data_IF_232601532280
#
_entry.id   IF_232601532280
#
_cell.length_a   1.000
_cell.length_b   1.000
_cell.length_c   1.000
_cell.angle_alpha   90.00
_cell.angle_beta   90.00
_cell.angle_gamma   90.00
#
_symmetry.space_group_name_H-M   'P 1'
#
loop_
_entity.id
_entity.type
_entity.pdbx_description
1 polymer ?
#
# COMPACT_ATOMS: atom_id res chain seq x y z
N UNK A 1 -16.65 -5.12 -1.36
CA UNK A 1 -16.11 -6.07 -0.81
C UNK A 1 -14.02 -5.41 -1.01
N UNK A 2 -13.14 -5.27 -0.73
CA UNK A 2 -11.99 -4.09 -0.80
C UNK A 2 -10.79 -5.60 -0.99
N UNK A 3 -9.94 -5.24 -1.42
CA UNK A 3 -8.39 -6.15 -1.44
C UNK A 3 -7.35 -4.75 -1.66
N UNK A 4 -6.21 -5.01 -0.50
CA UNK A 4 -5.19 -4.59 -0.77
C UNK A 4 -4.08 -5.35 0.00
N UNK A 5 -3.05 -5.44 -1.42
CA UNK A 5 -1.86 -6.31 -1.35
C UNK A 5 -1.18 -6.21 -0.03
N UNK A 6 -0.66 -7.68 0.43
CA UNK A 6 0.06 -7.46 1.84
C UNK A 6 -0.61 -6.42 3.07
N UNK A 7 -2.28 -6.11 2.90
CA UNK A 7 -2.71 -4.97 3.89
C UNK A 7 -2.95 -5.84 5.17
N UNK A 8 -3.10 -7.11 5.00
CA UNK A 8 -3.60 -7.61 6.21
C UNK A 8 -2.39 -7.93 7.98
N UNK A 9 -1.64 -7.18 7.29
CA UNK A 9 -0.58 -6.37 8.28
C UNK A 9 0.07 -5.15 8.18
N UNK A 10 -0.81 -4.23 7.56
CA UNK A 10 -0.38 -2.95 7.33
C UNK A 10 -2.12 -2.22 7.22
N UNK A 11 -2.52 -2.00 6.01
CA UNK A 11 -3.80 -1.25 5.71
C UNK A 11 -5.05 -1.40 6.73
N UNK A 12 -5.05 -2.90 6.92
CA UNK A 12 -6.61 -3.36 7.84
C UNK A 12 -5.92 -3.08 9.08
N UNK A 13 -4.99 -2.87 9.91
CA UNK A 13 -5.02 -2.36 11.35
C UNK A 13 -5.51 -1.29 11.67
N UNK A 14 -5.09 -0.10 10.73
CA UNK A 14 -5.18 1.36 10.81
C UNK A 14 -6.85 1.57 10.14
N UNK A 15 -7.25 0.22 9.52
CA UNK A 15 -8.66 0.77 9.28
C UNK A 15 -9.71 -0.34 10.57
N UNK A 16 -9.15 -0.85 10.84
CA UNK A 16 -9.95 -1.41 12.39
C UNK A 16 -9.46 -0.71 13.71
N UNK A 17 -8.46 0.66 13.61
CA UNK A 17 -8.45 1.01 14.19
C UNK A 17 -9.57 2.55 14.40
N UNK A 18 -10.01 2.45 13.19
CA UNK A 18 -11.09 3.49 12.83
C UNK A 18 -12.86 2.99 12.95
N UNK A 19 -12.43 1.71 12.67
CA UNK A 19 -13.93 0.78 12.86
C UNK A 19 -14.25 0.92 14.41
N UNK A 20 -13.24 0.61 15.50
CA UNK A 20 -13.13 0.44 16.63
C UNK A 20 -13.82 2.03 17.35
N UNK A 21 -12.82 2.83 16.65
CA UNK A 21 -13.04 4.34 17.32
C UNK A 21 -14.63 4.93 17.41
N UNK A 22 -15.00 4.13 15.95
CA UNK A 22 -16.71 4.33 15.67
C UNK A 22 -17.63 3.35 16.01
N UNK A 23 -17.24 2.70 17.10
CA UNK A 23 -17.54 1.96 18.20
C UNK A 23 -17.97 0.68 17.50
N UNK A 24 -17.90 0.03 15.97
CA UNK A 24 -18.38 -0.83 15.46
C UNK A 24 -17.59 -2.18 15.87
N UNK A 25 -18.27 -3.22 16.03
CA UNK A 25 -17.99 -4.41 16.11
C UNK A 25 -17.59 -5.39 14.82
N UNK A 26 -16.39 -5.35 14.08
CA UNK A 26 -16.33 -6.44 12.98
C UNK A 26 -16.45 -7.62 13.31
N UNK A 27 -16.56 -8.75 12.41
CA UNK A 27 -15.89 -10.14 12.47
C UNK A 27 -14.74 -10.10 11.67
N UNK A 28 -14.19 -10.93 12.22
CA UNK A 28 -11.96 -10.47 12.32
C UNK A 28 -12.14 -12.19 11.91
N UNK A 29 -11.29 -12.81 10.66
CA UNK A 29 -10.35 -13.95 11.19
C UNK A 29 -8.61 -13.42 11.23
N UNK A 30 -8.37 -13.99 11.49
CA UNK A 30 -6.61 -13.58 12.31
C UNK A 30 -5.87 -14.60 12.61
N UNK A 31 -4.46 -14.59 11.94
CA UNK A 31 -3.48 -15.26 13.15
C UNK A 31 -2.39 -14.83 13.14
N UNK A 32 -2.18 -14.74 14.70
CA UNK A 32 -1.18 -13.69 15.78
C UNK A 32 -1.80 -12.20 15.24
N UNK A 33 -0.86 -11.46 14.52
CA UNK A 33 -1.05 -9.96 14.35
C UNK A 33 -1.59 -9.85 12.80
N UNK A 34 -1.67 -10.69 12.06
CA UNK A 34 -2.27 -10.80 10.51
C UNK A 34 -3.54 -11.06 10.58
N UNK A 35 -4.28 -9.77 10.02
CA UNK A 35 -5.61 -10.24 9.47
C UNK A 35 -5.73 -10.60 8.35
N UNK A 36 -7.17 -11.44 8.40
CA UNK A 36 -6.92 -12.14 6.90
C UNK A 36 -8.41 -11.45 6.31
N UNK A 37 -9.20 -11.56 6.93
CA UNK A 37 -10.70 -10.60 6.82
C UNK A 37 -10.94 -10.12 8.03
N UNK A 38 -11.49 -8.76 7.93
CA UNK A 38 -11.77 -7.70 8.55
C UNK A 38 -14.00 -7.46 7.85
N UNK A 39 -14.47 -7.78 8.67
CA UNK A 39 -16.02 -8.29 7.99
C UNK A 39 -16.50 -6.98 9.03
N UNK A 40 -17.54 -5.68 8.64
CA UNK A 40 -17.75 -4.77 8.75
C UNK A 40 -19.50 -5.45 8.65
N UNK A 41 -20.04 -5.72 9.35
CA UNK A 41 -21.99 -5.92 9.11
C UNK A 41 -22.40 -4.54 8.82
N UNK A 42 -23.83 -5.01 8.13
CA UNK A 42 -24.22 -4.31 7.12
C UNK A 42 -25.22 -3.79 8.15
N UNK A 43 -25.71 -2.31 8.31
CA UNK A 43 -26.51 -1.61 9.31
C UNK A 43 -27.22 -0.62 8.22
N UNK A 44 -28.35 0.40 8.78
CA UNK A 44 -28.90 1.02 8.26
C UNK A 44 -28.79 2.47 7.71
N UNK A 45 -27.24 2.64 7.46
CA UNK A 45 -26.25 3.81 7.28
C UNK A 45 -25.71 3.26 5.74
N UNK A 46 -25.31 1.95 6.01
CA UNK A 46 -23.99 1.51 5.20
C UNK A 46 -24.25 -0.22 5.10
N UNK A 47 -24.44 -0.83 3.54
CA UNK A 47 -23.76 -1.98 3.64
C UNK A 47 -22.52 -2.64 4.03
N UNK A 48 -22.75 -3.73 3.71
CA UNK A 48 -21.86 -5.39 4.10
C UNK A 48 -20.74 -4.36 4.08
N UNK A 49 -18.72 -4.51 4.22
CA UNK A 49 -18.12 -4.47 3.87
C UNK A 49 -17.36 -5.23 4.25
N UNK A 50 -16.20 -6.26 3.43
CA UNK A 50 -15.49 -6.92 3.52
C UNK A 50 -13.72 -6.42 2.85
N UNK A 51 -13.25 -6.40 4.18
CA UNK A 51 -11.46 -6.42 3.49
C UNK A 51 -11.17 -7.36 4.20
N UNK A 52 -10.10 -7.93 2.25
CA UNK A 52 -9.24 -8.86 2.20
C UNK A 52 -8.07 -8.64 1.65
N UNK A 53 -6.88 -9.57 2.37
CA UNK A 53 -5.73 -9.29 1.58
C UNK A 53 -5.06 -10.17 0.76
N UNK A 54 -4.95 -9.56 -0.42
CA UNK A 54 -5.17 -10.38 -1.44
C UNK A 54 -3.31 -10.97 -1.91
N UNK A 55 -2.54 -11.22 -1.29
CA UNK A 55 -1.13 -11.04 -0.31
C UNK A 55 -1.63 -13.18 -0.32
N UNK A 56 -2.33 -13.35 0.31
CA UNK A 56 -2.96 -14.76 0.68
C UNK A 56 -2.88 -15.32 -0.51
N UNK A 57 -3.69 -15.07 -1.91
CA UNK A 57 -3.68 -15.63 -2.96
C UNK A 57 -3.09 -15.86 -3.82
N UNK A 58 -1.90 -14.17 -3.65
CA UNK A 58 -0.64 -14.12 -4.24
C UNK A 58 0.00 -13.77 -3.88
N UNK A 59 0.75 -14.90 -3.58
CA UNK A 59 2.45 -14.56 -2.50
C UNK A 59 3.34 -14.12 -2.89
N UNK A 60 3.50 -13.16 -4.11
CA UNK A 60 4.37 -12.42 -4.77
C UNK A 60 4.77 -10.57 -4.88
N UNK A 61 5.39 -10.57 -4.57
CA UNK A 61 5.72 -8.61 -4.02
C UNK A 61 4.78 -8.13 -5.22
N UNK A 62 3.69 -6.79 -5.32
CA UNK A 62 3.23 -6.20 -5.81
C UNK A 62 3.89 -5.93 -7.59
N UNK A 63 5.65 -5.24 -7.02
CA UNK A 63 5.74 -4.94 -8.60
C UNK A 63 6.13 -6.35 -9.35
N UNK A 64 6.54 -7.46 -8.41
CA UNK A 64 6.25 -8.34 -9.61
C UNK A 64 5.32 -9.15 -9.91
N UNK A 65 4.46 -8.69 -9.86
CA UNK A 65 2.63 -9.38 -10.23
C UNK A 65 2.71 -9.10 -11.77
N UNK A 66 3.21 -7.97 -12.21
CA UNK A 66 2.83 -7.91 -14.06
C UNK A 66 3.97 -9.39 -14.50
N UNK A 67 5.37 -9.12 -14.19
CA UNK A 67 5.86 -9.99 -15.00
C UNK A 67 5.23 -11.55 -14.75
N UNK A 68 4.62 -11.54 -13.62
CA UNK A 68 4.63 -13.49 -13.03
C UNK A 68 3.25 -13.57 -13.69
N UNK A 69 2.27 -12.71 -13.97
CA UNK A 69 1.08 -12.93 -14.58
C UNK A 69 0.76 -12.51 -16.24
N UNK A 70 2.17 -12.06 -16.41
CA UNK A 70 1.92 -11.71 -17.99
C UNK A 70 1.53 -10.28 -18.33
N UNK A 71 1.20 -9.52 -17.55
CA UNK A 71 -0.07 -8.10 -17.34
C UNK A 71 0.61 -7.09 -18.15
N UNK A 72 -0.20 -6.15 -18.81
CA UNK A 72 0.23 -5.32 -19.93
C UNK A 72 0.56 -4.34 -19.33
N UNK A 73 0.43 -3.99 -18.29
CA UNK A 73 0.04 -2.52 -17.60
C UNK A 73 1.84 -1.97 -17.16
N UNK A 74 1.35 -0.65 -17.23
CA UNK A 74 2.67 0.52 -17.02
C UNK A 74 3.15 -0.18 -15.62
N UNK A 75 4.50 -0.23 -15.66
CA UNK A 75 5.06 0.08 -13.97
C UNK A 75 4.58 0.58 -13.43
N UNK A 76 4.56 0.95 -11.98
CA UNK A 76 4.88 1.93 -10.85
C UNK A 76 6.34 2.28 -10.47
N UNK A 77 6.49 3.25 -10.72
CA UNK A 77 7.21 4.36 -10.97
C UNK A 77 8.08 4.52 -9.21
N UNK A 78 9.29 4.94 -9.01
CA UNK A 78 9.50 5.03 -7.77
C UNK A 78 8.83 6.38 -6.85
N UNK A 79 8.67 5.95 -5.67
CA UNK A 79 7.78 6.68 -4.30
C UNK A 79 8.95 7.34 -3.95
N UNK A 80 8.35 8.88 -3.62
CA UNK A 80 8.96 9.58 -2.57
C UNK A 80 8.32 9.28 -1.05
N UNK A 81 9.01 8.25 -0.61
CA UNK A 81 8.76 7.79 0.79
C UNK A 81 8.92 8.92 2.07
N UNK A 82 9.67 9.42 1.98
CA UNK A 82 9.76 10.76 3.14
C UNK A 82 9.20 11.91 2.34
N UNK A 83 9.26 12.65 1.70
CA UNK A 83 8.41 13.43 1.08
C UNK A 83 6.80 14.08 1.33
N UNK A 84 6.21 12.55 2.46
CA UNK A 84 4.52 12.50 2.98
C UNK A 84 4.54 13.38 4.15
N UNK A 85 5.79 14.38 4.19
CA UNK A 85 5.45 16.35 5.09
C UNK A 85 4.26 16.95 5.46
N UNK A 86 4.09 17.34 6.11
CA UNK A 86 3.08 18.28 5.83
C UNK A 86 3.28 19.48 5.26
N UNK A 87 4.56 19.97 5.23
CA UNK A 87 5.09 21.29 4.30
C UNK A 87 4.60 21.27 2.68
N UNK A 88 4.42 19.72 2.21
CA UNK A 88 4.22 19.27 0.91
C UNK A 88 2.83 19.13 0.52
N UNK A 89 1.78 18.85 1.73
CA UNK A 89 0.33 18.68 1.55
C UNK A 89 -0.21 19.81 0.68
N UNK A 90 -1.20 19.57 -0.26
CA UNK A 90 -1.62 20.05 -0.60
C UNK A 90 -1.21 21.27 -1.66
N UNK A 91 0.38 21.03 -2.05
CA UNK A 91 1.83 21.64 -3.10
C UNK A 91 1.95 20.94 -4.18
N UNK A 92 2.11 21.16 -5.51
CA UNK A 92 2.88 20.60 -6.36
C UNK A 92 3.89 21.06 -6.49
N UNK A 93 5.03 19.83 -6.21
CA UNK A 93 6.71 20.08 -6.18
C UNK A 93 6.76 20.70 -7.55
N UNK A 94 7.58 21.70 -7.62
CA UNK A 94 7.90 21.67 -9.31
C UNK A 94 9.24 20.80 -9.66
N UNK A 95 9.67 20.38 -8.98
CA UNK A 95 10.95 19.43 -9.10
C UNK A 95 10.41 17.86 -8.15
N UNK A 96 11.41 17.32 -8.57
CA UNK A 96 11.21 16.00 -8.17
C UNK A 96 11.97 16.12 -6.77
N UNK A 97 11.65 15.22 -5.49
CA UNK A 97 12.32 15.22 -4.51
C UNK A 97 13.12 14.72 -4.30
N UNK A 98 13.66 15.18 -3.52
CA UNK A 98 15.22 14.84 -3.30
C UNK A 98 15.90 13.21 -3.15
N UNK A 99 17.01 12.58 -3.70
CA UNK A 99 17.39 11.16 -3.88
C UNK A 99 16.68 10.30 -2.46
N UNK A 100 17.08 11.40 -1.26
CA UNK A 100 16.92 10.43 -0.19
C UNK A 100 15.45 10.72 0.33
N UNK A 101 14.68 11.20 -0.20
CA UNK A 101 13.28 11.31 -0.14
C UNK A 101 12.65 9.87 -0.95
N UNK A 102 13.47 8.85 -1.33
CA UNK A 102 13.03 7.93 -1.77
C UNK A 102 13.49 6.88 -1.14
N UNK A 103 14.64 6.69 0.00
CA UNK A 103 15.01 5.96 0.41
C UNK A 103 16.14 5.23 -0.05
N UNK A 104 16.94 5.64 -0.99
CA UNK A 104 17.61 5.56 -2.20
C UNK A 104 19.03 5.08 -1.59
N UNK A 105 19.48 5.39 -0.41
CA UNK A 105 20.33 4.56 0.31
C UNK A 105 20.45 3.35 0.94
N UNK A 106 19.01 2.60 1.34
CA UNK A 106 18.33 1.52 1.19
C UNK A 106 18.20 0.86 0.67
N UNK A 107 18.25 0.86 -1.03
CA UNK A 107 18.07 0.43 -2.20
C UNK A 107 19.05 -0.90 -2.56
N UNK A 108 19.07 -1.91 -3.01
CA UNK A 108 20.16 -2.77 -3.85
C UNK A 108 20.55 -2.31 -4.60
N UNK A 109 21.57 -2.53 -4.80
CA UNK A 109 22.59 -1.86 -6.53
C UNK A 109 21.63 -2.19 -7.52
N UNK A 110 21.23 -2.87 -7.84
CA UNK A 110 20.58 -3.13 -9.04
C UNK A 110 19.00 -2.23 -8.90
N UNK A 111 18.29 -1.91 -8.19
CA UNK A 111 17.41 -1.31 -8.01
C UNK A 111 17.49 0.48 -8.17
N UNK A 112 19.18 0.76 -7.21
CA UNK A 112 19.89 1.92 -7.55
C UNK A 112 20.26 2.70 -8.92
N UNK A 113 20.92 1.51 -9.77
CA UNK A 113 20.81 1.88 -11.24
C UNK A 113 19.51 2.39 -11.61
N UNK A 114 18.71 1.09 -11.47
CA UNK A 114 16.77 1.82 -12.19
C UNK A 114 16.72 3.21 -11.84
N UNK A 115 16.88 3.55 -10.81
CA UNK A 115 16.35 4.79 -9.95
C UNK A 115 17.59 5.62 -10.61
N UNK A 116 18.20 5.81 -10.60
CA UNK A 116 19.38 6.81 -11.14
C UNK A 116 18.87 7.11 -12.92
N UNK A 117 18.57 6.12 -13.86
CA UNK A 117 18.11 6.06 -14.76
C UNK A 117 17.03 6.95 -14.82
N UNK A 118 15.94 6.34 -14.06
CA UNK A 118 14.58 7.24 -13.94
C UNK A 118 14.96 8.36 -13.46
N UNK A 119 15.40 8.76 -12.73
CA UNK A 119 15.86 10.21 -11.84
C UNK A 119 16.64 11.10 -12.57
N UNK A 120 17.12 10.50 -14.04
CA UNK A 120 17.76 11.34 -15.02
C UNK A 120 17.23 11.90 -16.54
N UNK A 121 15.92 11.24 -16.54
CA UNK A 121 15.13 11.33 -17.43
C UNK A 121 13.49 11.82 -16.61
N UNK A 122 13.01 12.41 -15.62
CA UNK A 122 12.52 13.00 -15.06
C UNK A 122 12.60 14.01 -15.28
#
# INVERSE_FOLDING_TARGET
MAFSHNGGRYDMVMVLREIYLKGVVPSMIRRGNKLYELKIPRNNKCNEVIFRDSYNLCPVALGKLIGAFGLQVTEKQFFPHLANISENYGRSLQQLPQKSDYLYEGMRPEKQNEFDKWYEEE
#
